data_IF_298757705703
#
_entry.id   IF_298757705703
#
_cell.length_a   1.000
_cell.length_b   1.000
_cell.length_c   1.000
_cell.angle_alpha   90.00
_cell.angle_beta   90.00
_cell.angle_gamma   90.00
#
_symmetry.space_group_name_H-M   'P 1'
#
loop_
_entity.id
_entity.type
_entity.pdbx_description
1 polymer ?
#
# COMPACT_ATOMS: atom_id res chain seq x y z
N UNK A 1 40.01 4.45 -17.06
CA UNK A 1 40.35 3.89 -15.94
C UNK A 1 39.83 2.26 -15.68
N UNK A 2 39.15 1.51 -15.60
CA UNK A 2 38.94 0.19 -15.52
C UNK A 2 40.05 -0.63 -16.60
N UNK A 3 39.70 0.23 -17.57
CA UNK A 3 40.78 -0.63 -19.20
C UNK A 3 42.09 -0.65 -18.79
N UNK A 4 42.58 0.73 -17.89
CA UNK A 4 43.97 0.59 -17.31
C UNK A 4 44.41 0.14 -16.31
N UNK A 5 43.30 -0.32 -15.39
CA UNK A 5 43.77 -0.59 -14.05
C UNK A 5 42.52 -1.87 -13.91
N UNK A 6 42.60 -3.43 -14.87
CA UNK A 6 41.63 -4.20 -14.60
C UNK A 6 41.57 -5.07 -12.89
N UNK A 7 42.73 -4.97 -12.44
CA UNK A 7 42.58 -5.78 -11.54
C UNK A 7 42.22 -4.65 -10.02
N UNK A 8 41.71 -3.45 -10.03
CA UNK A 8 41.89 -2.14 -9.15
C UNK A 8 39.90 -2.48 -8.46
N UNK A 9 40.12 -2.96 -7.73
CA UNK A 9 38.71 -3.38 -6.68
C UNK A 9 38.06 -1.60 -6.83
N UNK A 10 38.43 -0.75 -7.12
CA UNK A 10 38.05 0.40 -6.50
C UNK A 10 37.89 1.51 -7.53
N UNK A 11 38.37 0.90 -8.66
CA UNK A 11 38.10 1.71 -9.98
C UNK A 11 36.61 0.72 -10.53
N UNK A 12 36.41 -0.56 -10.42
CA UNK A 12 35.16 -1.36 -10.66
C UNK A 12 33.86 -0.52 -9.88
N UNK A 13 34.51 -0.27 -8.20
CA UNK A 13 33.21 0.29 -7.53
C UNK A 13 32.69 1.55 -8.17
N UNK A 14 33.73 2.38 -8.73
CA UNK A 14 33.57 3.51 -8.93
C UNK A 14 32.54 3.79 -10.42
N UNK A 15 32.81 3.13 -11.27
CA UNK A 15 32.28 2.32 -12.80
C UNK A 15 30.74 2.07 -12.30
N UNK A 16 30.63 1.51 -11.20
CA UNK A 16 29.43 0.76 -10.55
C UNK A 16 28.23 1.93 -10.65
N UNK A 17 29.09 2.66 -9.33
CA UNK A 17 28.37 3.97 -8.85
C UNK A 17 27.95 5.02 -10.05
N UNK A 18 29.24 5.28 -11.39
CA UNK A 18 29.00 5.82 -12.42
C UNK A 18 27.77 5.56 -12.99
N UNK A 19 27.64 4.12 -13.59
CA UNK A 19 26.85 3.48 -14.07
C UNK A 19 25.18 3.45 -13.35
N UNK A 20 25.32 2.98 -12.30
CA UNK A 20 23.78 3.35 -11.27
C UNK A 20 23.36 4.99 -11.77
N UNK A 21 24.39 6.09 -11.57
CA UNK A 21 24.01 7.21 -11.77
C UNK A 21 23.33 7.70 -13.12
N UNK A 22 23.56 6.69 -14.35
CA UNK A 22 23.31 6.95 -15.96
C UNK A 22 21.91 5.91 -15.79
N UNK A 23 21.25 5.12 -14.87
CA UNK A 23 20.41 4.35 -14.76
C UNK A 23 20.57 3.22 -15.55
N UNK A 24 22.12 2.13 -15.39
CA UNK A 24 22.37 1.61 -16.37
C UNK A 24 22.57 0.42 -15.46
N UNK A 25 21.35 -0.09 -14.47
CA UNK A 25 21.28 -0.84 -13.38
C UNK A 25 21.72 -2.49 -13.66
N UNK A 26 22.08 -3.05 -15.02
CA UNK A 26 22.45 -4.57 -14.98
C UNK A 26 23.92 -4.50 -14.89
N UNK A 27 24.61 -3.12 -15.67
CA UNK A 27 25.59 -2.81 -15.95
C UNK A 27 26.68 -2.32 -14.11
N UNK A 28 25.94 -1.34 -13.68
CA UNK A 28 26.37 -1.19 -12.48
C UNK A 28 26.58 -2.66 -11.36
N UNK A 29 25.61 -3.38 -11.71
CA UNK A 29 25.57 -4.69 -10.76
C UNK A 29 26.68 -5.65 -10.84
N UNK A 30 27.28 -5.62 -12.20
CA UNK A 30 28.36 -6.22 -12.67
C UNK A 30 29.42 -5.58 -12.69
N UNK A 31 29.50 -4.17 -12.46
CA UNK A 31 30.73 -3.73 -11.93
C UNK A 31 31.32 -3.87 -10.33
N UNK A 32 29.71 -3.96 -9.62
CA UNK A 32 30.24 -4.47 -8.23
C UNK A 32 30.41 -5.28 -7.81
N UNK A 33 29.90 -6.36 -8.63
CA UNK A 33 30.09 -7.95 -8.65
C UNK A 33 31.94 -8.27 -8.74
N UNK A 34 32.31 -7.08 -9.86
CA UNK A 34 34.06 -7.28 -9.98
C UNK A 34 34.29 -6.75 -9.01
N UNK A 35 34.18 -5.56 -8.16
CA UNK A 35 34.85 -5.30 -7.39
C UNK A 35 34.75 -5.97 -5.86
N UNK A 36 33.48 -6.13 -5.95
CA UNK A 36 33.52 -7.87 -4.94
C UNK A 36 34.30 -8.84 -5.00
N UNK A 37 34.54 -9.43 -6.10
CA UNK A 37 35.60 -10.15 -6.54
C UNK A 37 36.63 -10.33 -6.49
N UNK A 38 37.42 -8.71 -6.56
CA UNK A 38 38.39 -8.31 -6.65
C UNK A 38 38.88 -8.01 -5.29
N UNK A 39 38.13 -7.91 -4.01
CA UNK A 39 37.73 -7.39 -2.84
C UNK A 39 36.89 -7.91 -1.89
N UNK A 40 36.65 -8.78 -1.38
CA UNK A 40 35.68 -9.68 -0.71
C UNK A 40 34.70 -8.57 0.45
N UNK A 41 36.08 -8.34 0.89
CA UNK A 41 35.27 -7.32 2.30
C UNK A 41 35.38 -5.77 2.13
N UNK A 42 34.92 -5.28 0.60
CA UNK A 42 33.67 -3.93 0.34
C UNK A 42 32.75 -3.99 0.43
N UNK A 43 32.77 -3.62 1.94
CA UNK A 43 31.49 -3.46 2.55
C UNK A 43 30.51 -2.43 1.32
N UNK A 44 30.63 -1.05 1.00
CA UNK A 44 30.31 -0.53 0.53
C UNK A 44 29.62 -1.05 -1.23
N UNK A 45 30.83 -1.77 -1.98
CA UNK A 45 30.38 -2.41 -3.29
C UNK A 45 29.14 -3.33 -2.68
N UNK A 46 29.01 -4.30 -1.71
CA UNK A 46 28.25 -5.21 -1.14
C UNK A 46 26.99 -4.61 -0.81
N UNK A 47 26.85 -3.17 -0.21
CA UNK A 47 25.98 -2.16 0.04
C UNK A 47 24.95 -1.55 -1.35
N UNK A 48 25.61 -1.16 -2.72
CA UNK A 48 25.60 -1.05 -3.31
C UNK A 48 25.17 -2.06 -4.30
N UNK A 49 25.82 -3.48 -4.29
CA UNK A 49 25.01 -4.13 -4.82
C UNK A 49 24.13 -4.67 -4.71
N UNK A 50 23.15 -4.74 -3.05
CA UNK A 50 21.87 -4.53 -2.75
C UNK A 50 20.74 -4.00 -3.15
N UNK A 51 21.56 -1.95 -3.13
CA UNK A 51 21.00 -1.43 -3.86
C UNK A 51 20.31 -1.45 -5.26
N UNK A 52 21.00 -2.21 -6.04
CA UNK A 52 20.96 -2.52 -7.38
C UNK A 52 19.83 -3.93 -7.45
N UNK A 53 19.75 -4.78 -6.97
CA UNK A 53 18.99 -6.02 -6.61
C UNK A 53 17.90 -5.63 -6.11
N UNK A 54 17.69 -4.43 -5.07
CA UNK A 54 16.24 -4.31 -5.07
C UNK A 54 15.71 -3.65 -6.01
N UNK A 55 16.37 -2.47 -5.83
CA UNK A 55 16.05 -1.76 -7.74
C UNK A 55 15.26 -2.75 -8.99
N UNK A 56 15.92 -4.13 -9.11
CA UNK A 56 15.51 -4.71 -9.93
C UNK A 56 14.65 -5.67 -9.32
N UNK A 57 13.92 -5.58 -8.32
CA UNK A 57 12.74 -6.67 -7.88
C UNK A 57 13.61 -8.16 -7.11
N UNK A 58 14.99 -8.12 -6.86
CA UNK A 58 15.59 -9.18 -6.25
C UNK A 58 15.62 -8.91 -4.97
N UNK A 59 14.57 -8.79 -4.17
CA UNK A 59 14.85 -8.71 -2.83
C UNK A 59 15.14 -9.59 -1.55
N UNK A 60 15.21 -10.71 -1.94
CA UNK A 60 16.43 -11.80 -0.83
C UNK A 60 17.22 -11.68 -1.11
N UNK A 61 18.31 -11.34 -2.89
CA UNK A 61 19.27 -10.73 -3.42
C UNK A 61 19.63 -9.89 -2.49
N UNK A 62 18.91 -8.56 -2.46
CA UNK A 62 19.33 -7.45 -1.90
C UNK A 62 19.76 -7.49 -0.27
N UNK A 63 18.71 -8.26 0.41
CA UNK A 63 18.42 -8.27 1.87
C UNK A 63 20.27 -9.52 2.29
N UNK A 64 20.66 -10.38 1.34
CA UNK A 64 21.61 -11.21 1.63
C UNK A 64 23.35 -9.94 1.30
N UNK A 65 22.82 -9.42 0.44
CA UNK A 65 24.00 -8.25 0.08
C UNK A 65 24.33 -7.42 1.40
N UNK A 66 23.41 -6.72 1.35
CA UNK A 66 23.35 -6.13 2.73
C UNK A 66 23.43 -6.50 4.15
N UNK A 67 23.26 -7.96 4.05
CA UNK A 67 23.80 -8.42 6.02
C UNK A 67 25.28 -8.40 5.35
N UNK A 68 25.84 -8.69 4.16
CA UNK A 68 27.03 -8.49 4.15
C UNK A 68 28.13 -7.45 4.18
N UNK A 69 27.11 -6.46 4.01
CA UNK A 69 28.00 -5.11 4.06
C UNK A 69 27.48 -4.97 5.61
N UNK A 70 26.85 -4.88 6.14
CA UNK A 70 26.54 -4.94 8.13
C UNK A 70 27.64 -5.78 8.42
N UNK A 71 27.46 -7.19 8.15
CA UNK A 71 28.92 -8.09 9.24
C UNK A 71 30.16 -7.42 8.95
N UNK A 72 30.51 -7.17 7.67
CA UNK A 72 31.77 -6.34 7.40
C UNK A 72 32.03 -5.06 7.74
N UNK A 73 31.01 -4.26 8.25
CA UNK A 73 31.02 -2.86 9.10
C UNK A 73 29.37 -2.95 9.56
N UNK A 74 29.57 -3.40 11.17
CA UNK A 74 28.25 -2.93 11.86
C UNK A 74 27.87 -1.48 11.96
N UNK A 75 28.89 -0.81 11.92
CA UNK A 75 28.43 0.85 11.92
C UNK A 75 28.12 1.68 10.59
N UNK A 76 27.68 0.88 9.72
CA UNK A 76 26.72 1.26 8.52
C UNK A 76 26.05 1.54 8.66
N UNK A 77 25.41 2.55 8.71
CA UNK A 77 24.23 3.33 8.62
C UNK A 77 23.12 3.14 7.70
N UNK A 78 23.72 3.50 6.57
CA UNK A 78 23.00 3.04 5.52
C UNK A 78 22.67 1.95 4.85
N UNK A 79 23.46 1.01 5.48
CA UNK A 79 23.17 -0.42 4.71
C UNK A 79 22.31 -0.72 5.82
N UNK A 80 22.18 -0.46 7.30
CA UNK A 80 20.85 -0.54 8.25
C UNK A 80 19.95 0.22 7.76
N UNK A 81 19.82 0.99 7.20
CA UNK A 81 18.63 1.75 6.37
C UNK A 81 17.99 1.36 5.49
N UNK A 82 18.77 0.57 4.25
CA UNK A 82 18.51 -0.14 3.31
C UNK A 82 18.17 -1.74 3.30
N UNK A 83 18.86 -2.20 4.56
CA UNK A 83 17.91 -3.67 4.61
C UNK A 83 16.47 -3.49 5.75
N UNK A 84 16.50 -2.77 6.38
CA UNK A 84 15.22 -1.96 7.42
C UNK A 84 13.87 -1.67 5.80
N UNK A 85 14.71 -1.25 4.46
CA UNK A 85 13.53 -0.67 3.49
C UNK A 85 13.17 -2.34 3.06
N UNK A 86 14.47 -3.43 2.69
CA UNK A 86 13.77 -4.64 2.27
C UNK A 86 12.92 -5.55 3.27
N UNK A 87 12.99 -4.87 4.17
CA UNK A 87 12.47 -5.66 5.47
C UNK A 87 10.88 -5.55 5.69
N UNK A 88 10.98 -3.91 5.11
CA UNK A 88 9.53 -3.35 5.43
C UNK A 88 8.64 -3.73 3.80
N UNK A 89 9.28 -3.59 2.22
CA UNK A 89 8.72 -3.83 1.33
C UNK A 89 8.62 -5.64 1.18
N UNK A 90 8.71 -6.65 2.31
CA UNK A 90 8.46 -7.80 2.56
C UNK A 90 8.15 -8.45 3.66
N UNK A 91 7.24 -7.06 4.51
CA UNK A 91 6.12 -7.42 5.39
C UNK A 91 6.57 -7.67 6.79
N UNK A 92 8.35 -7.84 7.38
CA UNK A 92 8.67 -7.87 8.33
C UNK A 92 9.36 -6.98 9.37
N UNK A 93 8.14 -6.11 9.47
CA UNK A 93 7.84 -4.70 10.00
C UNK A 93 8.83 -4.53 11.39
N UNK A 94 8.98 -5.76 12.18
CA UNK A 94 10.05 -5.77 13.46
C UNK A 94 11.24 -5.56 13.18
N UNK A 95 11.88 -6.36 12.17
CA UNK A 95 13.26 -6.86 11.79
C UNK A 95 13.71 -5.34 11.25
N UNK A 96 12.68 -4.28 10.04
CA UNK A 96 13.04 -3.56 9.74
C UNK A 96 13.02 -1.91 10.87
N UNK A 97 11.90 -2.07 11.89
CA UNK A 97 12.19 -1.13 13.07
C UNK A 97 13.91 -1.45 13.52
N UNK A 98 14.04 -2.76 13.92
CA UNK A 98 15.43 -3.10 14.69
C UNK A 98 16.46 -2.18 13.80
N UNK A 99 16.54 -2.39 12.72
CA UNK A 99 17.24 -1.49 11.81
C UNK A 99 17.31 -0.59 12.07
N UNK A 100 15.95 0.27 11.45
CA UNK A 100 15.90 1.82 11.47
C UNK A 100 16.36 2.33 12.92
N UNK A 101 16.54 1.43 13.90
CA UNK A 101 16.72 1.90 15.14
C UNK A 101 18.30 1.68 15.20
N UNK A 102 18.87 1.15 14.55
CA UNK A 102 20.56 0.85 14.31
C UNK A 102 21.03 2.14 13.98
N UNK A 103 20.07 2.35 12.59
CA UNK A 103 20.63 3.24 11.30
C UNK A 103 20.64 4.59 12.37
N UNK A 104 19.78 5.01 12.84
CA UNK A 104 19.65 6.28 13.26
C UNK A 104 20.85 6.21 14.66
N UNK A 105 20.90 5.21 15.32
CA UNK A 105 21.84 5.27 16.42
C UNK A 105 23.35 5.62 16.28
N UNK A 106 23.49 4.84 15.29
CA UNK A 106 24.80 5.18 14.08
C UNK A 106 24.85 6.54 13.39
N UNK A 107 24.06 7.14 13.27
CA UNK A 107 23.82 8.46 12.18
C UNK A 107 22.78 9.20 13.24
N UNK A 108 22.74 9.96 13.74
CA UNK A 108 21.36 10.83 14.36
C UNK A 108 20.93 11.32 14.05
N UNK A 109 21.74 12.17 12.82
CA UNK A 109 21.39 13.08 11.91
C UNK A 109 20.15 12.26 10.78
N UNK A 110 20.32 11.41 10.26
CA UNK A 110 19.77 10.19 8.92
C UNK A 110 18.60 10.86 9.13
N UNK A 111 18.38 12.05 8.20
CA UNK A 111 16.80 12.01 8.13
C UNK A 111 15.86 11.39 7.23
N UNK A 112 16.23 10.56 5.97
CA UNK A 112 15.79 9.62 5.56
C UNK A 112 15.46 8.38 6.82
N UNK A 113 16.22 8.03 6.99
CA UNK A 113 16.24 7.05 7.80
C UNK A 113 14.83 7.20 8.86
N UNK A 114 14.87 8.45 9.40
CA UNK A 114 14.01 8.80 10.52
C UNK A 114 12.47 8.84 9.58
N UNK A 115 12.25 9.24 8.88
CA UNK A 115 11.39 9.51 7.61
C UNK A 115 10.57 7.40 7.61
N UNK A 116 11.82 6.91 6.79
CA UNK A 116 11.57 5.95 6.77
C UNK A 116 10.81 4.80 8.09
N UNK A 117 11.55 4.57 9.32
CA UNK A 117 11.18 4.81 10.12
C UNK A 117 9.78 5.10 10.98
N UNK A 118 9.59 6.14 10.81
CA UNK A 118 7.90 6.69 10.83
C UNK A 118 6.77 5.98 10.28
N UNK A 119 7.24 5.63 8.49
CA UNK A 119 6.91 5.14 7.89
C UNK A 119 6.40 3.70 8.27
N UNK A 120 6.93 2.73 8.55
CA UNK A 120 7.36 1.51 9.08
C UNK A 120 5.95 1.64 10.53
N UNK A 121 6.40 2.54 11.46
CA UNK A 121 5.61 2.63 12.65
C UNK A 121 3.88 2.57 12.27
N UNK A 122 3.79 3.80 11.36
CA UNK A 122 3.02 3.97 10.89
C UNK A 122 2.11 2.97 10.27
N UNK A 123 2.85 2.35 9.18
CA UNK A 123 2.64 0.72 8.95
C UNK A 123 1.95 -0.05 9.98
N UNK A 124 2.83 -0.15 10.96
CA UNK A 124 2.12 -1.13 12.32
C UNK A 124 1.47 -0.08 13.47
N UNK A 125 0.63 0.97 13.44
CA UNK A 125 -0.22 1.83 13.82
C UNK A 125 0.27 2.58 14.77
N UNK A 126 1.41 2.10 15.38
CA UNK A 126 1.79 3.27 16.38
C UNK A 126 2.50 4.87 15.83
N UNK A 127 1.55 5.37 15.50
CA UNK A 127 0.94 6.80 15.37
C UNK A 127 2.21 8.05 16.19
N UNK A 128 2.06 7.46 17.13
CA UNK A 128 2.61 7.94 17.92
C UNK A 128 3.87 8.49 17.95
N UNK A 129 5.01 7.44 18.01
CA UNK A 129 6.52 7.05 17.22
C UNK A 129 6.32 7.53 16.28
N UNK A 130 6.08 7.42 15.27
CA UNK A 130 5.80 7.57 13.60
C UNK A 130 6.04 9.57 13.62
N UNK A 131 4.88 10.15 14.48
CA UNK A 131 4.90 11.33 14.69
C UNK A 131 6.12 11.85 15.26
N UNK A 132 6.40 11.46 16.23
CA UNK A 132 7.96 11.89 16.64
C UNK A 132 9.05 11.89 15.68
N UNK A 133 9.48 10.40 15.24
CA UNK A 133 10.01 10.53 13.96
C UNK A 133 10.41 11.43 13.24
N UNK A 134 9.10 12.17 12.36
CA UNK A 134 8.89 12.63 11.66
C UNK A 134 8.97 14.30 11.80
N UNK A 135 8.83 14.16 12.75
CA UNK A 135 9.17 15.48 14.00
C UNK A 135 10.92 15.82 13.77
N UNK A 136 11.43 14.99 14.27
CA UNK A 136 12.21 14.92 14.44
C UNK A 136 13.14 14.93 13.17
N UNK A 137 12.85 14.51 11.68
CA UNK A 137 13.41 14.64 10.62
C UNK A 137 13.07 16.13 10.11
N UNK A 138 12.13 16.69 10.71
CA UNK A 138 12.04 18.10 10.09
C UNK A 138 12.49 19.23 11.09
N UNK A 139 13.16 18.56 12.44
CA UNK A 139 14.06 19.52 12.92
C UNK A 139 15.63 19.35 12.59
N UNK A 140 15.73 18.37 11.78
CA UNK A 140 17.09 18.40 10.98
C UNK A 140 16.96 18.84 9.84
N UNK A 141 15.84 18.65 9.18
CA UNK A 141 15.86 19.19 7.50
C UNK A 141 14.21 20.14 7.51
N UNK A 142 13.89 21.11 7.73
CA UNK A 142 12.78 21.38 8.06
C UNK A 142 12.65 21.92 6.76
N UNK A 143 12.76 21.76 5.30
CA UNK A 143 12.83 21.50 3.92
C UNK A 143 12.20 20.08 3.22
N UNK A 144 11.75 19.06 4.43
CA UNK A 144 11.25 17.90 3.85
C UNK A 144 10.28 17.80 3.92
N UNK A 145 9.73 18.16 2.56
CA UNK A 145 8.24 18.31 2.57
C UNK A 145 7.91 16.83 2.30
N UNK A 146 8.74 15.64 2.19
CA UNK A 146 7.88 14.47 2.64
C UNK A 146 7.90 14.39 3.78
N UNK A 147 8.60 14.29 4.87
CA UNK A 147 7.82 14.08 6.04
C UNK A 147 6.36 15.15 6.54
N UNK A 148 6.55 16.50 6.31
CA UNK A 148 5.36 16.78 5.97
C UNK A 148 4.04 16.33 5.60
N UNK A 149 4.27 15.43 4.35
CA UNK A 149 3.16 14.34 3.71
C UNK A 149 3.21 13.15 4.28
N UNK A 150 4.21 12.41 4.90
CA UNK A 150 3.63 11.43 5.65
C UNK A 150 2.90 12.18 7.31
N UNK A 151 3.25 13.16 8.01
CA UNK A 151 2.78 13.58 8.43
C UNK A 151 0.88 14.02 8.48
N UNK A 152 0.60 14.26 7.33
CA UNK A 152 -1.38 14.25 6.92
C UNK A 152 -1.81 12.86 7.10
N UNK A 153 -0.90 11.97 6.64
CA UNK A 153 -1.16 10.51 6.41
C UNK A 153 -1.76 10.01 8.32
N UNK A 154 -1.28 9.89 9.17
CA UNK A 154 -1.29 9.78 10.35
C UNK A 154 -2.47 10.47 11.53
N UNK A 155 -2.77 11.84 10.50
CA UNK A 155 -3.83 12.35 11.04
C UNK A 155 -5.15 11.83 11.52
N UNK A 156 -6.01 12.09 12.73
CA UNK A 156 -7.37 12.06 13.04
C UNK A 156 -8.28 12.72 12.17
N UNK A 157 -7.79 14.18 12.05
CA UNK A 157 -8.69 14.79 12.10
C UNK A 157 -8.53 15.64 10.42
N UNK A 158 -9.44 16.39 9.77
CA UNK A 158 -9.37 17.32 8.84
C UNK A 158 -8.84 18.51 8.64
N UNK A 159 -8.51 19.25 9.66
CA UNK A 159 -8.17 20.02 10.67
C UNK A 159 -6.31 19.82 10.29
N UNK A 160 -5.94 18.74 11.42
CA UNK A 160 -4.77 18.72 11.58
C UNK A 160 -3.90 18.09 10.24
N UNK A 161 -5.06 17.24 9.30
CA UNK A 161 -4.44 16.85 8.02
C UNK A 161 -4.03 18.04 7.16
N UNK A 162 -4.89 18.92 7.33
CA UNK A 162 -5.12 20.15 5.90
C UNK A 162 -3.57 21.17 6.91
N UNK A 163 -3.68 21.13 7.66
CA UNK A 163 -2.18 22.20 8.04
C UNK A 163 -0.77 20.91 7.56
N UNK A 164 -0.35 20.05 7.52
CA UNK A 164 0.56 19.50 7.20
C UNK A 164 0.54 19.40 6.14
N UNK A 165 -0.31 19.11 4.89
CA UNK A 165 -0.90 19.47 3.34
C UNK A 165 -0.44 20.78 2.95
N UNK A 166 -0.50 22.36 4.20
CA UNK A 166 -0.28 23.35 3.54
C UNK A 166 1.70 23.32 4.35
N UNK A 167 1.84 22.49 5.60
CA UNK A 167 3.21 22.48 5.34
C UNK A 167 4.04 22.09 4.65
N UNK A 168 3.70 20.70 4.01
CA UNK A 168 3.92 20.23 2.14
C UNK A 168 4.15 21.39 1.15
N UNK A 169 3.09 22.15 1.22
CA UNK A 169 2.94 23.38 0.10
C UNK A 169 3.76 24.32 0.58
N UNK A 170 3.82 24.56 1.68
CA UNK A 170 4.53 25.64 1.64
C UNK A 170 6.16 25.24 1.49
N UNK A 171 6.42 24.19 1.89
CA UNK A 171 8.30 23.52 1.16
C UNK A 171 8.16 23.49 -0.24
N UNK A 172 7.24 22.45 -0.96
CA UNK A 172 7.17 22.15 -2.16
C UNK A 172 5.95 21.98 -2.89
N UNK A 173 5.92 23.82 -3.38
CA UNK A 173 4.39 24.61 -4.19
C UNK A 173 4.76 23.62 -5.11
N UNK A 174 4.88 22.27 -6.07
CA UNK A 174 5.03 21.50 -7.06
C UNK A 174 4.40 20.35 -6.35
N UNK A 175 4.16 19.81 -5.61
CA UNK A 175 3.78 18.86 -4.75
C UNK A 175 2.64 18.35 -5.23
N UNK A 176 2.01 17.43 -6.38
CA UNK A 176 0.81 17.44 -7.02
C UNK A 176 -0.16 16.84 -6.40
N UNK A 177 0.58 15.73 -5.18
CA UNK A 177 -0.78 14.43 -4.60
C UNK A 177 -1.04 15.58 -3.63
N UNK A 178 -0.60 16.35 -2.93
CA UNK A 178 -0.50 17.03 -1.81
C UNK A 178 -1.77 18.51 -2.34
N UNK A 179 -1.45 19.22 -3.52
CA UNK A 179 -2.16 20.27 -3.95
C UNK A 179 -3.76 19.59 -4.24
N UNK A 180 -3.68 18.40 -4.92
CA UNK A 180 -5.08 17.09 -5.24
C UNK A 180 -5.52 17.16 -3.84
N UNK A 181 -5.04 16.89 -3.02
CA UNK A 181 -5.21 16.37 -1.95
C UNK A 181 -6.14 17.65 -1.01
N UNK A 182 -5.05 18.89 -0.82
CA UNK A 182 -6.07 20.03 -0.53
C UNK A 182 -7.43 20.33 -1.20
N UNK A 183 -7.35 20.44 -2.30
CA UNK A 183 -8.64 20.23 -3.13
C UNK A 183 -9.68 19.40 -2.47
N UNK A 184 -9.06 18.27 -2.40
CA UNK A 184 -10.36 17.09 -1.78
C UNK A 184 -10.94 17.60 -0.45
N UNK A 185 -9.69 18.31 0.56
CA UNK A 185 -10.01 18.30 2.06
C UNK A 185 -10.65 19.56 2.28
N UNK A 186 -10.75 20.36 1.05
CA UNK A 186 -11.54 21.80 1.18
C UNK A 186 -13.36 20.96 0.86
N UNK A 187 -13.03 20.74 -0.19
CA UNK A 187 -14.32 19.76 -0.46
C UNK A 187 -15.41 19.33 0.27
N UNK A 188 -14.50 18.63 1.45
CA UNK A 188 -15.12 18.02 2.93
C UNK A 188 -15.91 18.84 3.46
N UNK A 189 -14.93 20.30 3.19
CA UNK A 189 -15.67 21.88 4.31
C UNK A 189 -16.59 22.03 3.55
N UNK A 190 -17.34 21.90 2.08
CA UNK A 190 -18.13 22.75 1.31
C UNK A 190 -17.39 23.22 0.31
N UNK A 191 -16.44 23.32 0.57
CA UNK A 191 -15.36 24.58 -0.79
C UNK A 191 -15.54 23.81 -1.95
N UNK A 192 -16.17 23.92 -2.89
CA UNK A 192 -16.17 23.66 -4.09
C UNK A 192 -15.14 23.87 -5.21
N UNK A 193 -15.08 24.99 -5.31
CA UNK A 193 -14.46 25.84 -6.36
C UNK A 193 -13.11 25.27 -6.86
N UNK A 194 -11.87 25.09 -6.14
CA UNK A 194 -10.91 24.08 -6.10
C UNK A 194 -11.26 23.04 -6.65
N UNK A 195 -11.88 22.07 -6.49
CA UNK A 195 -12.11 20.41 -7.32
C UNK A 195 -12.53 21.16 -8.64
N UNK A 196 -13.61 21.72 -8.67
CA UNK A 196 -14.31 22.49 -10.06
C UNK A 196 -13.36 22.94 -11.19
N UNK A 197 -12.30 23.65 -10.69
CA UNK A 197 -11.30 24.06 -11.10
C UNK A 197 -10.59 23.25 -11.80
N UNK A 198 -9.86 21.98 -10.54
CA UNK A 198 -9.01 21.52 -11.00
C UNK A 198 -9.65 19.80 -12.25
N UNK A 199 -10.84 19.85 -12.08
CA UNK A 199 -11.79 19.17 -13.29
C UNK A 199 -11.68 19.37 -14.83
N UNK A 200 -11.67 21.03 -14.69
CA UNK A 200 -11.88 21.63 -15.68
C UNK A 200 -10.30 21.86 -16.05
N UNK A 201 -9.24 21.02 -15.52
CA UNK A 201 -7.74 21.37 -15.89
C UNK A 201 -6.93 19.91 -16.37
N UNK A 202 -6.00 20.10 -17.52
CA UNK A 202 -5.42 18.81 -17.68
C UNK A 202 -4.97 17.94 -16.35
N UNK A 203 -5.17 18.29 -15.04
CA UNK A 203 -5.16 16.99 -13.75
C UNK A 203 -6.70 16.16 -13.60
N UNK A 204 -7.77 16.60 -14.36
CA UNK A 204 -9.01 16.12 -14.59
C UNK A 204 -9.04 14.48 -14.67
N UNK A 205 -7.71 13.95 -15.79
CA UNK A 205 -7.29 12.91 -15.37
C UNK A 205 -6.42 12.02 -14.91
N UNK A 206 -5.85 12.96 -13.80
CA UNK A 206 -4.97 12.14 -13.11
C UNK A 206 -6.06 11.51 -12.28
N UNK A 207 -5.33 10.51 -11.28
CA UNK A 207 -5.77 9.21 -10.69
C UNK A 207 -6.40 9.78 -9.57
N UNK A 208 -5.87 10.75 -8.33
CA UNK A 208 -6.77 11.47 -7.57
C UNK A 208 -7.87 11.92 -8.00
N UNK A 209 -7.33 12.72 -9.24
CA UNK A 209 -8.86 13.57 -9.73
C UNK A 209 -9.87 12.62 -10.15
N UNK A 210 -9.63 11.36 -10.39
CA UNK A 210 -10.68 10.76 -11.09
C UNK A 210 -11.38 9.52 -9.88
N UNK A 211 -10.36 9.69 -8.52
CA UNK A 211 -11.07 9.13 -7.50
C UNK A 211 -11.53 10.14 -6.85
N UNK A 212 -11.03 11.43 -6.48
CA UNK A 212 -12.18 12.29 -5.65
C UNK A 212 -13.35 12.58 -6.87
N UNK A 213 -13.63 12.63 -7.96
CA UNK A 213 -14.87 12.57 -8.88
C UNK A 213 -15.89 11.56 -8.65
N UNK A 214 -15.02 10.39 -8.29
CA UNK A 214 -16.08 9.40 -8.37
C UNK A 214 -16.39 9.27 -6.53
N UNK A 215 -15.74 9.92 -5.74
CA UNK A 215 -16.03 9.87 -4.40
C UNK A 215 -17.54 11.16 -4.45
N UNK A 216 -16.82 12.13 -5.21
CA UNK A 216 -17.72 13.32 -4.44
C UNK A 216 -18.93 13.16 -5.44
N UNK A 217 -19.88 12.26 -6.30
CA UNK A 217 -20.59 12.21 -7.02
C UNK A 217 -21.58 11.14 -6.76
N UNK A 218 -20.83 10.20 -5.36
CA UNK A 218 -21.58 9.40 -4.62
C UNK A 218 -23.15 10.12 -3.84
N UNK A 219 -24.46 10.03 -3.91
CA UNK A 219 -25.45 10.27 -3.37
C UNK A 219 -25.31 11.07 -1.62
N UNK A 220 -24.48 9.91 -0.94
CA UNK A 220 -23.80 10.77 0.54
C UNK A 220 -22.36 10.78 0.10
N UNK A 221 -22.00 11.66 0.79
CA UNK A 221 -20.29 11.87 1.17
C UNK A 221 -19.98 10.99 2.48
N UNK A 222 -19.06 10.27 2.12
CA UNK A 222 -18.42 9.13 2.74
C UNK A 222 -17.72 9.88 3.57
N UNK A 223 -17.43 8.80 5.09
CA UNK A 223 -16.50 9.27 6.00
C UNK A 223 -15.11 9.33 5.80
N UNK A 224 -14.44 10.39 5.79
CA UNK A 224 -12.88 10.44 5.14
C UNK A 224 -12.33 10.13 6.58
N UNK A 225 -10.73 9.13 6.24
CA UNK A 225 -10.08 8.96 6.96
C UNK A 225 -8.73 8.93 6.26
N UNK A 226 -7.92 8.99 7.58
CA UNK A 226 -5.94 9.38 6.80
C UNK A 226 -5.17 8.20 6.74
N UNK A 227 -6.03 7.25 7.74
CA UNK A 227 -5.58 5.93 7.66
C UNK A 227 -5.94 4.72 7.59
N UNK A 228 -5.16 3.60 7.71
CA UNK A 228 -5.73 2.12 7.77
C UNK A 228 -6.52 1.84 8.86
N UNK A 229 -5.59 2.50 10.06
CA UNK A 229 -6.09 1.78 11.54
C UNK A 229 -7.35 2.42 11.92
N UNK A 230 -7.09 3.88 11.87
CA UNK A 230 -8.32 4.97 12.28
C UNK A 230 -9.67 4.52 11.00
N UNK A 231 -9.50 4.37 10.10
CA UNK A 231 -10.87 3.71 9.37
C UNK A 231 -11.09 2.61 9.83
N UNK A 232 -10.14 1.15 10.28
CA UNK A 232 -10.54 0.23 10.78
C UNK A 232 -11.77 0.10 11.63
N UNK A 233 -11.00 0.81 12.65
CA UNK A 233 -11.29 1.15 14.30
C UNK A 233 -12.97 2.06 13.95
N UNK A 234 -13.22 2.91 12.66
CA UNK A 234 -14.61 3.39 12.51
C UNK A 234 -15.60 2.23 12.01
N UNK A 235 -15.50 0.98 10.75
CA UNK A 235 -15.70 0.14 10.31
C UNK A 235 -16.23 -0.75 11.00
N UNK A 236 -15.46 -0.90 12.24
CA UNK A 236 -15.41 -2.09 13.37
C UNK A 236 -16.75 -1.22 14.20
N UNK A 237 -16.37 -0.03 14.56
CA UNK A 237 -17.58 0.20 15.18
C UNK A 237 -18.88 0.52 14.77
N UNK A 238 -19.06 -0.36 13.28
CA UNK A 238 -20.17 -0.04 12.62
C UNK A 238 -20.37 -1.45 12.36
N UNK A 239 -19.82 -2.29 12.72
CA UNK A 239 -19.89 -3.62 12.66
C UNK A 239 -20.62 -4.81 13.38
N UNK A 240 -21.29 -6.02 13.21
CA UNK A 240 -21.26 -6.84 14.50
C UNK A 240 -20.26 -7.20 14.74
N UNK A 241 -20.02 -7.25 15.85
CA UNK A 241 -18.56 -8.11 16.77
C UNK A 241 -18.89 -9.83 16.48
N UNK A 242 -19.86 -9.86 16.65
CA UNK A 242 -20.49 -11.44 16.91
C UNK A 242 -19.96 -12.16 16.13
N UNK A 243 -20.52 -11.75 14.94
CA UNK A 243 -20.17 -12.63 13.46
C UNK A 243 -18.66 -12.36 13.61
N UNK A 244 -18.47 -13.51 12.41
CA UNK A 244 -17.03 -13.48 11.96
C UNK A 244 -16.60 -12.49 10.81
N UNK A 245 -14.96 -12.48 10.71
CA UNK A 245 -15.21 -11.88 9.31
C UNK A 245 -14.50 -13.05 8.45
N UNK A 246 -14.02 -12.44 7.13
CA UNK A 246 -13.25 -12.66 5.80
C UNK A 246 -12.57 -11.87 5.48
N UNK A 247 -11.29 -12.06 5.32
CA UNK A 247 -10.17 -11.30 4.57
C UNK A 247 -9.24 -12.41 3.59
N UNK A 248 -9.81 -11.98 2.05
CA UNK A 248 -9.06 -12.22 0.96
C UNK A 248 -7.67 -11.83 0.41
N UNK A 249 -6.93 -11.80 0.54
CA UNK A 249 -5.60 -11.59 -0.25
C UNK A 249 -4.53 -11.22 1.71
N UNK A 250 -4.54 -12.42 2.51
CA UNK A 250 -4.61 -12.14 3.78
C UNK A 250 -2.57 -12.79 3.31
N UNK A 251 -2.01 -11.27 3.13
CA UNK A 251 -0.84 -11.19 3.32
C UNK A 251 -0.24 -11.63 4.24
N UNK A 252 0.96 -11.42 5.35
CA UNK A 252 1.40 -11.27 6.33
C UNK A 252 0.77 -10.88 7.76
N UNK A 253 -0.63 -11.17 7.28
CA UNK A 253 -1.37 -11.18 8.54
C UNK A 253 -1.98 -9.83 9.10
N UNK A 254 -1.12 -8.79 9.02
CA UNK A 254 -1.33 -7.25 9.73
C UNK A 254 -2.54 -6.89 10.04
N UNK A 255 -3.28 -6.72 8.61
CA UNK A 255 -4.84 -6.43 8.72
C UNK A 255 -5.65 -7.75 9.30
N UNK A 256 -5.58 -8.88 9.32
CA UNK A 256 -5.67 -9.85 10.09
C UNK A 256 -5.77 -10.29 11.64
N UNK A 257 -4.18 -9.78 12.10
CA UNK A 257 -4.82 -10.07 13.38
C UNK A 257 -5.32 -8.97 14.34
N UNK A 258 -5.81 -7.61 13.59
CA UNK A 258 -6.24 -6.63 13.55
C UNK A 258 -7.53 -6.92 13.75
N UNK A 259 -8.38 -7.56 12.87
CA UNK A 259 -9.65 -7.91 12.89
C UNK A 259 -9.94 -9.43 13.95
N UNK A 260 -9.04 -10.10 13.67
CA UNK A 260 -9.04 -11.27 15.04
C UNK A 260 -8.91 -10.53 16.50
N UNK A 261 -8.62 -9.52 16.75
CA UNK A 261 -8.30 -8.75 18.17
C UNK A 261 -9.81 -8.22 18.38
N UNK A 262 -10.47 -7.96 17.30
CA UNK A 262 -11.91 -7.36 17.62
C UNK A 262 -12.94 -8.73 17.64
N UNK A 263 -12.96 -9.42 16.26
CA UNK A 263 -13.95 -10.41 16.13
C UNK A 263 -14.00 -12.32 16.72
N UNK A 264 -12.82 -12.05 17.17
CA UNK A 264 -12.07 -13.45 17.47
C UNK A 264 -12.42 -14.62 16.90
N UNK A 265 -13.42 -14.94 15.58
CA UNK A 265 -13.25 -15.76 14.32
C UNK A 265 -12.77 -15.01 13.16
N UNK A 266 -12.52 -15.85 12.57
CA UNK A 266 -12.14 -14.94 10.96
C UNK A 266 -11.73 -16.13 10.01
N UNK A 267 -11.81 -16.32 8.90
CA UNK A 267 -11.60 -17.05 7.71
C UNK A 267 -10.85 -16.12 6.68
N UNK A 268 -9.24 -16.39 6.66
CA UNK A 268 -8.10 -16.09 5.50
C UNK A 268 -8.22 -16.91 4.38
N UNK A 269 -7.89 -16.14 3.16
CA UNK A 269 -7.54 -16.92 1.52
C UNK A 269 -6.24 -16.07 1.17
N UNK A 270 -5.47 -16.96 0.97
CA UNK A 270 -4.11 -16.71 -0.28
C UNK A 270 -3.45 -17.52 -1.01
N UNK A 271 -2.72 -17.34 -1.56
CA UNK A 271 -1.96 -18.43 -2.12
C UNK A 271 -0.56 -18.81 -1.20
N UNK A 272 -0.40 -17.31 -0.41
CA UNK A 272 1.14 -16.86 0.41
C UNK A 272 1.99 -16.92 -0.73
N UNK A 273 2.02 -17.19 -2.02
CA UNK A 273 3.04 -17.11 -3.22
C UNK A 273 3.76 -15.76 -3.41
N UNK A 274 2.43 -14.64 -3.32
CA UNK A 274 2.52 -13.58 -3.93
C UNK A 274 1.30 -13.48 -5.19
N UNK A 275 1.26 -12.43 -5.63
CA UNK A 275 0.55 -11.78 -6.98
C UNK A 275 0.17 -13.21 -7.95
N UNK A 276 -0.94 -13.70 -8.41
CA UNK A 276 -1.27 -15.08 -9.13
C UNK A 276 -0.96 -14.57 -10.66
N UNK A 277 -0.62 -13.03 -11.14
CA UNK A 277 -0.21 -12.47 -12.17
C UNK A 277 0.02 -11.44 -11.80
N UNK A 278 0.60 -10.95 -13.39
CA UNK A 278 1.25 -9.43 -13.20
C UNK A 278 0.36 -8.32 -13.12
N UNK A 279 0.37 -7.45 -12.32
CA UNK A 279 -0.44 -6.42 -11.76
C UNK A 279 0.49 -5.11 -12.41
N UNK A 280 -0.60 -4.57 -13.30
CA UNK A 280 -0.29 -3.24 -14.11
C UNK A 280 -0.44 -1.82 -12.83
N UNK A 281 0.52 -1.30 -11.93
CA UNK A 281 0.29 -0.81 -11.23
C UNK A 281 0.67 0.69 -11.53
N UNK A 282 -0.05 1.41 -12.54
CA UNK A 282 0.26 2.97 -13.48
C UNK A 282 1.53 2.59 -14.16
N UNK A 283 2.90 3.10 -14.13
CA UNK A 283 3.69 3.27 -14.92
C UNK A 283 4.76 1.92 -14.78
N UNK A 284 4.40 1.29 -13.07
CA UNK A 284 5.09 0.08 -13.03
C UNK A 284 3.89 -1.54 -13.77
N UNK A 285 4.98 -2.37 -13.93
CA UNK A 285 4.13 -3.73 -13.62
C UNK A 285 5.02 -4.64 -12.74
N UNK A 286 4.39 -4.80 -11.54
CA UNK A 286 4.45 -5.57 -10.33
C UNK A 286 4.56 -7.27 -10.66
N UNK A 287 5.07 -7.61 -10.41
CA UNK A 287 5.63 -9.32 -11.30
C UNK A 287 4.39 -10.31 -10.72
N UNK A 288 4.03 -10.95 -11.40
CA UNK A 288 3.35 -12.49 -10.51
C UNK A 288 4.56 -12.83 -9.46
N UNK A 289 3.77 -13.35 -8.15
CA UNK A 289 4.82 -13.67 -7.11
C UNK A 289 5.66 -12.36 -6.36
N UNK A 290 5.40 -11.12 -6.64
CA UNK A 290 5.31 -10.11 -5.96
C UNK A 290 4.52 -9.96 -4.62
N UNK A 291 5.13 -9.46 -3.41
CA UNK A 291 4.79 -9.40 -2.12
C UNK A 291 4.55 -10.98 -1.43
N UNK A 292 5.51 -11.52 -1.85
CA UNK A 292 5.16 -13.37 -1.13
C UNK A 292 5.63 -12.89 -0.16
N UNK A 293 4.80 -13.93 0.74
CA UNK A 293 5.07 -14.23 2.35
C UNK A 293 6.32 -15.38 2.45
N UNK A 294 6.59 -15.47 1.25
CA UNK A 294 7.25 -16.97 0.98
C UNK A 294 6.76 -18.38 1.72
N UNK A 295 5.69 -18.19 1.34
CA UNK A 295 4.96 -19.12 1.55
C UNK A 295 4.90 -19.42 3.07
N UNK A 296 4.88 -18.30 3.88
CA UNK A 296 4.43 -18.54 5.30
C UNK A 296 3.41 -18.15 5.58
N UNK A 297 1.84 -19.16 5.78
CA UNK A 297 0.68 -18.69 6.15
C UNK A 297 0.90 -18.45 7.70
N UNK A 298 0.24 -16.67 8.37
CA UNK A 298 0.39 -17.01 9.47
C UNK A 298 -0.58 -17.72 10.82
N UNK A 299 0.21 -17.86 11.92
CA UNK A 299 -0.07 -18.62 13.11
C UNK A 299 -1.10 -17.70 14.13
N UNK A 300 -2.01 -17.51 13.53
CA UNK A 300 -3.47 -16.33 14.24
C UNK A 300 -4.19 -17.35 15.41
N UNK A 301 -4.15 -17.49 16.48
CA UNK A 301 -4.73 -18.07 17.31
C UNK A 301 -6.60 -18.05 16.78
N UNK A 302 -7.20 -18.69 16.93
CA UNK A 302 -9.00 -18.35 15.92
C UNK A 302 -8.46 -18.37 14.80
N UNK A 303 -7.95 -17.82 14.10
CA UNK A 303 -8.07 -17.71 12.33
C UNK A 303 -7.71 -18.64 11.48
N UNK A 304 -8.77 -19.04 10.55
CA UNK A 304 -8.79 -20.08 9.67
C UNK A 304 -8.17 -19.73 8.17
N UNK A 305 -6.83 -20.47 8.04
CA UNK A 305 -6.33 -20.12 6.68
C UNK A 305 -6.76 -21.10 5.54
N UNK A 306 -6.81 -20.70 4.20
CA UNK A 306 -7.13 -21.48 3.03
C UNK A 306 -6.15 -20.98 2.19
N UNK A 307 -5.32 -21.89 2.06
CA UNK A 307 -4.00 -22.00 1.20
C UNK A 307 -4.53 -22.18 -0.49
N UNK A 308 -4.28 -21.68 -1.64
CA UNK A 308 -4.08 -21.96 -2.29
C UNK A 308 -5.10 -20.93 -3.48
N UNK A 309 -4.92 -20.81 -4.58
CA UNK A 309 -5.85 -19.93 -5.49
C UNK A 309 -7.10 -20.00 -5.51
N UNK A 310 -7.80 -18.78 -5.73
CA UNK A 310 -9.07 -18.49 -5.26
C UNK A 310 -10.09 -19.27 -6.14
N UNK A 311 -10.10 -20.03 -7.09
CA UNK A 311 -10.45 -20.57 -8.37
C UNK A 311 -10.97 -21.97 -7.67
N UNK A 312 -9.40 -22.24 -7.12
CA UNK A 312 -9.29 -23.72 -6.62
C UNK A 312 -10.37 -23.90 -5.36
N UNK A 313 -9.77 -22.83 -4.48
CA UNK A 313 -10.15 -22.93 -3.05
C UNK A 313 -11.52 -22.93 -2.36
N UNK A 314 -11.97 -21.40 -3.34
CA UNK A 314 -13.30 -21.36 -2.62
C UNK A 314 -14.46 -21.79 -3.48
N UNK A 315 -14.79 -22.65 -4.21
CA UNK A 315 -15.77 -23.52 -4.44
C UNK A 315 -15.86 -24.88 -3.27
N UNK A 316 -14.68 -25.03 -2.71
CA UNK A 316 -14.91 -26.56 -1.90
C UNK A 316 -15.11 -25.55 -0.56
N UNK A 317 -14.51 -24.51 -0.06
CA UNK A 317 -14.81 -24.19 1.18
C UNK A 317 -16.43 -23.86 1.21
N UNK A 318 -16.78 -23.10 0.21
CA UNK A 318 -17.99 -22.47 -0.13
C UNK A 318 -19.10 -23.42 0.30
N UNK A 319 -18.84 -24.60 -0.28
CA UNK A 319 -19.70 -25.85 -0.66
C UNK A 319 -20.65 -26.33 0.28
N UNK A 320 -19.83 -25.62 1.66
CA UNK A 320 -20.75 -26.16 2.87
C UNK A 320 -21.28 -24.68 3.57
N UNK A 321 -22.18 -24.66 4.41
CA UNK A 321 -22.91 -23.66 4.95
C UNK A 321 -21.50 -22.82 5.84
N UNK A 322 -21.91 -21.52 5.57
CA UNK A 322 -20.45 -20.86 6.53
C UNK A 322 -21.57 -19.66 7.07
N UNK A 323 -20.73 -19.14 8.03
CA UNK A 323 -21.99 -18.30 9.07
C UNK A 323 -21.70 -16.76 8.24
N UNK A 324 -23.04 -16.19 8.63
CA UNK A 324 -22.63 -14.70 7.32
C UNK A 324 -21.44 -13.49 8.41
N UNK A 325 -21.31 -13.24 7.27
CA UNK A 325 -20.04 -12.04 7.72
C UNK A 325 -20.12 -10.97 8.60
N UNK A 326 -19.56 -10.33 9.56
CA UNK A 326 -19.66 -8.95 10.21
C UNK A 326 -18.64 -8.35 9.05
N UNK A 327 -18.40 -8.35 8.45
CA UNK A 327 -16.81 -7.64 7.67
C UNK A 327 -16.34 -8.61 6.89
N UNK A 328 -16.71 -7.92 5.34
CA UNK A 328 -15.35 -9.15 4.57
C UNK A 328 -13.86 -8.06 4.16
N UNK A 329 -13.02 -8.21 4.28
CA UNK A 329 -11.91 -7.59 3.68
C UNK A 329 -11.33 -7.74 2.23
N UNK A 330 -11.50 -6.89 1.33
CA UNK A 330 -10.69 -7.84 -0.08
C UNK A 330 -9.44 -6.83 -0.08
N UNK A 331 -8.46 -7.26 0.34
CA UNK A 331 -6.84 -7.04 0.06
C UNK A 331 -6.07 -7.70 -1.09
N UNK A 332 -7.07 -8.03 -2.32
CA UNK A 332 -6.85 -8.76 -3.64
C UNK A 332 -6.74 -8.16 -4.47
N UNK A 333 -6.76 -6.60 -4.43
CA UNK A 333 -6.10 -6.09 -5.39
C UNK A 333 -6.39 -5.99 -6.79
N UNK A 334 -6.32 -7.40 -7.78
CA UNK A 334 -6.67 -7.85 -8.87
C UNK A 334 -8.28 -8.03 -9.34
N UNK A 335 -8.54 -7.16 -10.32
CA UNK A 335 -9.74 -7.27 -11.00
C UNK A 335 -10.45 -9.18 -10.73
N UNK A 336 -9.34 -9.88 -11.28
CA UNK A 336 -9.62 -11.68 -11.09
C UNK A 336 -9.74 -12.46 -10.29
N UNK A 337 -9.04 -11.83 -9.20
CA UNK A 337 -9.12 -12.14 -7.82
C UNK A 337 -10.49 -11.83 -6.89
N UNK A 338 -10.77 -10.80 -7.20
CA UNK A 338 -11.57 -9.35 -6.32
C UNK A 338 -13.37 -10.11 -7.11
N UNK A 339 -13.09 -10.62 -8.01
CA UNK A 339 -14.92 -10.61 -8.67
C UNK A 339 -14.71 -12.55 -8.36
N UNK A 340 -13.72 -13.49 -8.04
CA UNK A 340 -13.54 -14.81 -8.13
C UNK A 340 -14.50 -14.73 -6.35
N UNK A 341 -13.37 -13.86 -5.49
CA UNK A 341 -14.14 -13.88 -4.36
C UNK A 341 -15.17 -13.22 -3.94
N UNK A 342 -15.79 -12.07 -4.97
CA UNK A 342 -17.04 -11.93 -4.30
C UNK A 342 -18.10 -12.46 -5.00
N UNK A 343 -17.91 -13.46 -5.69
CA UNK A 343 -19.06 -14.25 -6.60
C UNK A 343 -19.14 -15.46 -5.39
N UNK A 344 -18.11 -16.28 -4.80
CA UNK A 344 -18.62 -17.80 -4.10
C UNK A 344 -18.89 -16.85 -1.98
N UNK A 345 -18.10 -16.05 -2.10
CA UNK A 345 -18.79 -15.54 -0.86
C UNK A 345 -19.97 -14.31 -0.61
N UNK A 346 -20.49 -14.10 -1.76
CA UNK A 346 -22.13 -13.82 -2.08
C UNK A 346 -23.22 -14.64 -0.60
N UNK A 347 -22.87 -16.16 -0.49
CA UNK A 347 -23.85 -16.72 -0.05
C UNK A 347 -23.44 -16.45 2.31
N UNK A 348 -22.46 -15.53 2.21
CA UNK A 348 -22.23 -15.02 3.69
C UNK A 348 -22.39 -13.47 3.85
N UNK A 349 -22.85 -12.58 2.66
CA UNK A 349 -22.98 -11.70 2.50
C UNK A 349 -25.05 -10.78 3.01
N UNK A 350 -24.96 -10.36 3.91
CA UNK A 350 -26.43 -10.08 4.02
C UNK A 350 -26.59 -7.85 4.63
N UNK A 351 -27.17 -7.44 4.35
CA UNK A 351 -27.93 -6.18 4.23
C UNK A 351 -26.65 -5.55 5.83
N UNK A 352 -26.25 -6.24 6.59
CA UNK A 352 -25.28 -5.60 7.93
C UNK A 352 -24.09 -6.04 7.61
N UNK A 353 -23.16 -6.77 6.32
CA UNK A 353 -22.16 -7.12 6.14
C UNK A 353 -21.40 -5.58 5.70
N UNK A 354 -20.45 -5.65 6.13
CA UNK A 354 -19.47 -4.73 5.60
C UNK A 354 -18.64 -5.14 4.56
N UNK A 355 -18.01 -4.52 3.58
CA UNK A 355 -16.78 -4.78 2.55
C UNK A 355 -16.22 -4.00 2.32
N UNK A 356 -14.66 -3.95 2.66
CA UNK A 356 -13.47 -3.57 2.97
C UNK A 356 -12.71 -4.02 1.61
N UNK A 357 -12.42 -2.88 0.72
CA UNK A 357 -11.36 -2.89 -0.21
C UNK A 357 -10.11 -1.79 -0.43
N UNK A 358 -9.57 -2.57 -0.31
CA UNK A 358 -8.16 -1.84 -0.48
C UNK A 358 -7.18 -2.07 -2.27
N UNK A 359 -6.32 -0.75 -2.03
CA UNK A 359 -6.18 0.00 -2.91
C UNK A 359 -7.09 0.30 -4.38
N UNK A 360 -8.08 0.62 -3.91
CA UNK A 360 -9.58 0.69 -4.64
C UNK A 360 -9.52 2.17 -5.22
N UNK A 361 -8.46 2.96 -4.92
CA UNK A 361 -8.55 4.42 -5.24
C UNK A 361 -7.15 4.80 -5.69
N UNK A 362 -6.70 5.98 -5.86
CA UNK A 362 -5.70 6.43 -6.37
C UNK A 362 -4.51 6.13 -7.23
N UNK A 363 -4.77 4.74 -7.20
CA UNK A 363 -3.63 3.75 -8.22
C UNK A 363 -3.86 4.62 -9.67
N UNK A 364 -2.99 4.17 -10.41
CA UNK A 364 -3.14 4.56 -12.11
C UNK A 364 -3.70 3.17 -12.58
N UNK A 365 -5.21 3.27 -12.82
CA UNK A 365 -5.53 2.67 -13.57
C UNK A 365 -6.91 1.49 -12.81
N UNK A 366 -6.96 2.26 -11.60
CA UNK A 366 -7.87 1.77 -10.13
C UNK A 366 -9.58 1.51 -10.86
N UNK A 367 -9.65 1.98 -11.69
CA UNK A 367 -11.12 1.60 -12.32
C UNK A 367 -11.08 0.22 -13.14
N UNK A 368 -10.18 -0.44 -13.16
CA UNK A 368 -9.90 -1.75 -14.06
C UNK A 368 -9.88 -2.61 -13.22
N UNK A 369 -9.66 -2.72 -11.91
CA UNK A 369 -8.98 -3.88 -10.90
C UNK A 369 -10.54 -4.20 -9.46
N UNK A 370 -10.21 -3.50 -8.84
CA UNK A 370 -11.34 -4.11 -7.48
C UNK A 370 -12.57 -3.33 -7.67
N UNK A 371 -12.32 -1.76 -8.29
CA UNK A 371 -13.58 -1.12 -8.95
C UNK A 371 -14.56 -1.81 -9.73
N UNK A 372 -14.19 -2.28 -10.73
CA UNK A 372 -14.39 -3.27 -12.09
C UNK A 372 -15.02 -4.37 -11.64
N UNK A 373 -14.53 -4.87 -10.63
CA UNK A 373 -15.14 -6.21 -10.15
C UNK A 373 -16.54 -6.05 -9.19
N UNK A 374 -16.31 -4.97 -8.38
CA UNK A 374 -17.72 -4.34 -7.62
C UNK A 374 -18.49 -4.09 -8.35
N UNK A 375 -18.40 -3.11 -9.84
CA UNK A 375 -19.32 -2.63 -10.50
C UNK A 375 -19.95 -3.72 -10.78
N UNK A 376 -19.08 -4.67 -11.67
CA UNK A 376 -19.62 -6.17 -11.91
C UNK A 376 -20.58 -7.26 -11.54
N UNK A 377 -19.95 -7.10 -10.33
CA UNK A 377 -20.89 -7.91 -9.41
C UNK A 377 -22.27 -7.32 -9.30
N UNK A 378 -22.37 -6.18 -8.75
CA UNK A 378 -23.33 -5.69 -8.43
C UNK A 378 -24.65 -5.60 -9.58
N UNK A 379 -24.11 -5.53 -10.71
CA UNK A 379 -24.93 -5.42 -12.21
C UNK A 379 -25.30 -6.78 -12.29
N UNK A 380 -24.67 -7.94 -12.30
CA UNK A 380 -25.11 -9.40 -12.17
C UNK A 380 -26.07 -10.16 -11.20
N UNK A 381 -25.80 -9.22 -10.05
CA UNK A 381 -26.33 -10.23 -9.33
C UNK A 381 -27.38 -9.07 -8.90
N UNK A 382 -27.52 -7.66 -9.53
CA UNK A 382 -28.87 -6.79 -9.10
C UNK A 382 -28.20 -5.97 -7.75
N UNK A 383 -27.60 -5.69 -6.87
CA UNK A 383 -27.09 -4.96 -6.34
C UNK A 383 -26.70 -3.69 -6.27
N UNK A 384 -26.93 -2.67 -5.37
CA UNK A 384 -26.96 -1.39 -5.39
C UNK A 384 -25.92 -1.22 -4.28
N UNK A 385 -24.94 -0.23 -4.17
CA UNK A 385 -24.35 0.04 -2.59
C UNK A 385 -24.41 1.35 -1.95
N UNK A 386 -23.87 1.41 -0.76
CA UNK A 386 -23.71 2.61 0.13
C UNK A 386 -22.15 2.67 0.44
N UNK A 387 -21.44 3.93 0.16
CA UNK A 387 -20.27 3.93 0.68
C UNK A 387 -20.38 4.42 2.04
N UNK A 388 -19.65 3.64 3.06
CA UNK A 388 -19.84 4.30 4.06
C UNK A 388 -17.97 5.01 4.61
N UNK A 389 -17.17 5.13 4.31
CA UNK A 389 -16.15 5.64 4.11
C UNK A 389 -15.00 5.34 3.41
N UNK A 390 -14.05 6.34 2.98
CA UNK A 390 -12.72 6.46 2.39
C UNK A 390 -11.87 6.90 3.06
N UNK A 391 -10.60 6.27 2.80
CA UNK A 391 -9.11 6.77 2.39
C UNK A 391 -8.46 7.09 1.75
N UNK A 392 -8.64 8.23 0.93
CA UNK A 392 -7.36 8.72 -0.26
C UNK A 392 -5.92 7.88 0.51
N UNK A 393 -5.55 8.09 1.31
CA UNK A 393 -3.97 8.02 1.72
C UNK A 393 -3.95 6.92 1.76
N UNK A 394 -4.37 5.80 2.12
CA UNK A 394 -4.24 4.51 2.22
C UNK A 394 -5.05 3.56 1.22
N UNK A 395 -5.96 4.33 0.59
CA UNK A 395 -6.36 3.71 -0.70
C UNK A 395 -7.78 3.14 -0.50
N UNK A 396 -8.76 2.89 0.80
CA UNK A 396 -9.38 1.78 0.82
C UNK A 396 -10.68 2.59 0.96
N UNK A 397 -11.85 1.62 0.52
CA UNK A 397 -13.21 2.12 0.58
C UNK A 397 -13.85 1.02 1.34
N UNK A 398 -14.85 1.51 2.27
CA UNK A 398 -16.17 0.28 2.95
C UNK A 398 -17.14 1.33 2.38
N UNK A 399 -17.86 -0.45 1.96
CA UNK A 399 -19.25 0.11 2.03
C UNK A 399 -20.65 -1.21 2.00
N UNK A 400 -21.65 -0.98 1.76
CA UNK A 400 -22.69 -1.76 2.37
C UNK A 400 -23.28 -2.56 1.02
N UNK A 401 -23.82 -3.86 0.65
CA UNK A 401 -24.66 -4.15 -0.44
C UNK A 401 -26.04 -3.61 0.06
N UNK A 402 -26.85 -3.36 -1.14
CA UNK A 402 -28.45 -2.80 -0.67
C UNK A 402 -28.66 -3.53 -1.52
N UNK A 403 -30.15 -4.74 -1.70
CA UNK A 403 -30.63 -5.16 -2.95
C UNK A 403 -31.53 -3.92 -3.47
N UNK A 404 -31.63 -4.29 -4.95
CA UNK A 404 -32.38 -3.29 -5.37
C UNK A 404 -33.72 -3.86 -5.43
N UNK A 405 -34.82 -3.64 -4.78
CA UNK A 405 -35.80 -3.63 -4.89
C UNK A 405 -36.33 -3.51 -6.17
N UNK A 406 -37.06 -4.58 -6.89
CA UNK A 406 -37.86 -4.59 -7.98
C UNK A 406 -38.92 -3.87 -7.53
N UNK A 407 -39.29 -2.44 -7.63
CA UNK A 407 -40.32 -1.56 -7.80
C UNK A 407 -40.52 -1.33 -8.91
N UNK A 408 -41.47 -1.90 -9.53
CA UNK A 408 -41.95 -1.89 -11.35
C UNK A 408 -41.67 -0.10 -11.82
N UNK A 409 -41.35 -0.13 -12.79
CA UNK A 409 -40.72 1.27 -13.48
C UNK A 409 -40.36 2.32 -12.67
N UNK A 410 -38.57 2.41 -12.90
CA UNK A 410 -38.37 3.62 -13.06
C UNK A 410 -36.85 3.41 -13.10
N UNK A 411 -36.62 4.12 -14.82
CA UNK A 411 -35.34 4.31 -14.69
C UNK A 411 -34.01 4.01 -14.05
N UNK A 412 -33.53 2.95 -14.92
CA UNK A 412 -32.12 2.58 -15.08
C UNK A 412 -30.81 3.72 -15.42
N UNK A 413 -30.62 4.43 -14.60
CA UNK A 413 -29.81 5.63 -15.28
C UNK A 413 -28.50 5.94 -14.13
N UNK A 414 -27.66 5.28 -14.40
CA UNK A 414 -26.34 4.99 -13.85
C UNK A 414 -25.50 3.76 -15.04
N UNK A 415 -24.81 4.15 -16.35
CA UNK A 415 -23.97 3.72 -16.84
C UNK A 415 -23.78 4.00 -18.17
N UNK A 416 -23.83 5.42 -18.64
CA UNK A 416 -23.12 5.75 -20.09
C UNK A 416 -22.14 6.72 -19.99
N UNK A 417 -20.85 5.80 -20.22
CA UNK A 417 -20.05 6.28 -20.62
C UNK A 417 -19.97 6.13 -22.05
N UNK A 418 -20.20 7.08 -22.48
CA UNK A 418 -19.81 7.84 -24.48
C UNK A 418 -19.34 6.61 -25.29
N UNK A 419 -19.84 5.91 -25.89
CA UNK A 419 -19.34 6.00 -27.41
C UNK A 419 -19.96 6.84 -28.42
N UNK A 420 -18.52 7.20 -29.49
CA UNK A 420 -18.81 7.55 -30.76
C UNK A 420 -19.50 9.14 -30.69
N UNK A 421 -18.61 10.46 -30.78
CA UNK A 421 -18.12 11.10 -32.19
C UNK A 421 -16.91 11.71 -31.97
#
# INVERSE_FOLDING_TARGET
MVKFSPRDPEAHYNLGVAQQRLGKLANAEKSFLKAITLQPNYAEAHCNLGIMQQQLGRLAEAEKSFGQAISLKPEFAEAHNAIAIVFKQTGRLEEAEASYKTAIAVKPDFVNARVNYGNTLSEMGNFKEAEINYKQALALRPSDAKACWCLHGIQKTLQSAEYWIEKCLEIDGNHTAAKLTKAALKFYRGEREEFDRLMRSELRNHPYMRSFNWVFNLPNLPELYFNRWYFFDAIVKKSNVRRPFYEFGVWRGTSFRYFMDVFKKGFGFDTFLGLPEDWVVGAAVEKEGFYSSNGRVPDIEGGQFIVGQFEDTLPTFFSESRPVASLINFDADLYSSTICALKYCRSVIDENTILIFDEFLINEGWENDEHKALIEFCSIFGFSYEVLAVSFFSKQVALRLERIKCSSNQNLKYAHTSKDK
#
